data_IF_030059487055
#
_entry.id   IF_030059487055
#
_cell.length_a   1.000
_cell.length_b   1.000
_cell.length_c   1.000
_cell.angle_alpha   90.00
_cell.angle_beta   90.00
_cell.angle_gamma   90.00
#
_symmetry.space_group_name_H-M   'P 1'
#
loop_
_entity.id
_entity.type
_entity.pdbx_description
1 polymer ?
#
# COMPACT_ATOMS: atom_id res chain seq x y z
N UNK A 1 33.32 -3.03 -8.41
CA UNK A 1 31.93 -3.14 -9.39
C UNK A 1 30.76 -3.44 -8.73
N UNK A 2 30.02 -2.36 -8.32
CA UNK A 2 29.14 -2.80 -7.33
C UNK A 2 28.33 -3.59 -8.34
N UNK A 3 27.73 -4.86 -7.54
CA UNK A 3 26.21 -5.84 -8.13
C UNK A 3 25.31 -4.54 -8.09
N UNK A 4 24.76 -4.34 -8.96
CA UNK A 4 23.40 -3.71 -8.93
C UNK A 4 22.29 -5.08 -8.35
N UNK A 5 22.19 -4.53 -6.76
CA UNK A 5 21.10 -5.71 -6.36
C UNK A 5 19.89 -5.90 -7.02
N UNK A 6 19.30 -6.28 -7.98
CA UNK A 6 18.10 -6.85 -8.39
C UNK A 6 17.26 -6.54 -7.47
N UNK A 7 16.51 -5.74 -7.13
CA UNK A 7 15.13 -5.35 -6.32
C UNK A 7 14.18 -6.08 -6.84
N UNK A 8 13.74 -7.37 -6.47
CA UNK A 8 12.35 -8.19 -6.83
C UNK A 8 11.13 -6.91 -6.15
N UNK A 9 10.39 -6.27 -7.38
CA UNK A 9 9.35 -5.86 -6.49
C UNK A 9 8.13 -6.96 -6.44
N UNK A 10 8.29 -7.62 -7.25
CA UNK A 10 7.07 -8.30 -6.42
C UNK A 10 6.86 -9.41 -4.90
N UNK A 11 8.13 -9.58 -4.57
CA UNK A 11 8.76 -9.76 -3.41
C UNK A 11 8.72 -8.39 -2.61
N UNK A 12 8.75 -7.45 -2.90
CA UNK A 12 8.62 -5.92 -1.69
C UNK A 12 7.17 -6.25 -1.79
N UNK A 13 6.54 -6.23 -3.08
CA UNK A 13 5.03 -6.40 -3.02
C UNK A 13 4.33 -7.05 -1.42
N UNK A 14 4.96 -8.36 -2.07
CA UNK A 14 4.32 -9.53 -1.09
C UNK A 14 4.56 -9.10 0.59
N UNK A 15 6.03 -8.56 0.64
CA UNK A 15 6.31 -7.90 2.23
C UNK A 15 5.27 -6.53 2.68
N UNK A 16 5.46 -5.69 1.27
CA UNK A 16 4.41 -4.86 1.70
C UNK A 16 2.96 -5.70 2.11
N UNK A 17 2.02 -6.32 1.55
CA UNK A 17 1.11 -7.33 1.71
C UNK A 17 1.19 -8.02 3.05
N UNK A 18 1.91 -8.80 3.34
CA UNK A 18 2.12 -8.87 4.72
C UNK A 18 1.87 -7.94 6.03
N UNK A 19 2.78 -6.49 5.64
CA UNK A 19 3.01 -5.74 6.43
C UNK A 19 1.17 -5.03 6.75
N UNK A 20 1.03 -4.75 6.10
CA UNK A 20 -0.98 -4.47 5.74
C UNK A 20 -1.65 -5.78 6.73
N UNK A 21 -1.54 -6.91 5.79
CA UNK A 21 -2.11 -7.85 6.77
C UNK A 21 -2.00 -7.87 7.95
N UNK A 22 -0.56 -7.66 8.71
CA UNK A 22 -0.38 -7.38 10.02
C UNK A 22 -1.11 -6.40 11.01
N UNK A 23 -1.10 -5.62 10.09
CA UNK A 23 -1.84 -4.22 10.88
C UNK A 23 -2.77 -4.60 11.83
N UNK A 24 -3.40 -3.95 13.19
CA UNK A 24 -3.71 -3.74 14.40
C UNK A 24 -4.13 -2.46 14.16
N UNK A 25 -5.25 -2.13 14.71
CA UNK A 25 -6.16 -0.75 15.29
C UNK A 25 -5.60 -0.36 17.03
N UNK A 26 -5.70 0.68 17.42
CA UNK A 26 -5.21 0.90 18.49
C UNK A 26 -5.64 0.33 19.45
N UNK A 27 -6.84 -0.77 19.33
CA UNK A 27 -7.54 -1.55 20.67
C UNK A 27 -7.19 -3.11 20.36
N UNK A 28 -6.19 -2.82 19.34
CA UNK A 28 -4.95 -4.04 18.85
C UNK A 28 -5.69 -5.26 17.77
N UNK A 29 -7.02 -4.61 17.41
CA UNK A 29 -8.35 -5.68 16.53
C UNK A 29 -7.36 -5.50 15.45
N UNK A 30 -6.97 -7.09 14.50
CA UNK A 30 -6.77 -7.19 13.20
C UNK A 30 -7.44 -6.22 12.28
N UNK A 31 -6.48 -6.27 11.16
CA UNK A 31 -7.41 -5.36 9.96
C UNK A 31 -8.41 -6.27 9.50
N UNK A 32 -9.22 -6.51 9.31
CA UNK A 32 -10.24 -7.26 8.63
C UNK A 32 -10.20 -7.46 6.88
N UNK A 33 -10.02 -8.61 6.39
CA UNK A 33 -10.02 -8.76 5.17
C UNK A 33 -10.92 -7.87 4.34
N UNK A 34 -12.04 -7.83 4.71
CA UNK A 34 -13.27 -6.68 4.29
C UNK A 34 -11.98 -5.20 3.94
N UNK A 35 -11.69 -4.36 4.88
CA UNK A 35 -11.01 -3.17 4.43
C UNK A 35 -9.99 -3.94 3.22
N UNK A 36 -9.26 -4.26 3.28
CA UNK A 36 -8.49 -4.93 1.98
C UNK A 36 -9.06 -4.97 0.80
N UNK A 37 -10.14 -5.62 0.64
CA UNK A 37 -11.05 -5.98 -0.27
C UNK A 37 -11.91 -4.77 -0.74
N UNK A 38 -12.01 -4.05 -0.19
CA UNK A 38 -12.70 -3.02 -0.27
C UNK A 38 -12.20 -1.72 -0.94
N UNK A 39 -10.43 -1.75 -0.26
CA UNK A 39 -9.13 -0.49 -0.91
C UNK A 39 -9.37 -1.07 -2.16
N UNK A 40 -9.07 -2.48 -2.55
CA UNK A 40 -8.31 -3.11 -3.44
C UNK A 40 -9.54 -2.63 -4.95
N UNK A 41 -10.73 -3.05 -4.50
CA UNK A 41 -12.45 -2.01 -5.34
C UNK A 41 -11.98 -0.55 -5.62
N UNK A 42 -11.21 -0.01 -4.87
CA UNK A 42 -11.83 1.66 -4.75
C UNK A 42 -9.91 1.69 -5.67
N UNK A 43 -8.98 1.40 -5.39
CA UNK A 43 -8.01 1.59 -6.19
C UNK A 43 -7.72 1.43 -7.89
N UNK A 44 -8.98 0.13 -7.95
CA UNK A 44 -9.17 -0.53 -9.34
C UNK A 44 -9.70 0.16 -10.43
N UNK A 45 -10.78 0.68 -9.49
CA UNK A 45 -11.69 1.77 -10.32
C UNK A 45 -11.25 3.13 -10.61
N UNK A 46 -10.75 3.75 -8.93
CA UNK A 46 -10.93 5.48 -8.66
C UNK A 46 -9.44 5.76 -8.59
N UNK A 47 -8.07 4.43 -8.60
CA UNK A 47 -7.11 5.04 -8.22
C UNK A 47 -6.38 5.01 -6.82
N UNK A 48 -4.93 5.17 -7.41
CA UNK A 48 -4.46 5.03 -5.41
C UNK A 48 -4.75 6.46 -4.55
N UNK A 49 -4.95 7.40 -5.14
CA UNK A 49 -5.25 8.84 -4.09
C UNK A 49 -7.03 8.16 -3.69
N UNK A 50 -7.58 8.07 -3.81
CA UNK A 50 -9.50 8.01 -3.72
C UNK A 50 -9.34 6.31 -2.76
N UNK A 51 -8.74 5.49 -3.00
CA UNK A 51 -8.40 4.76 -2.29
C UNK A 51 -7.96 4.88 -0.89
N UNK A 52 -7.02 5.69 -0.88
CA UNK A 52 -6.07 6.29 0.77
C UNK A 52 -7.31 7.29 1.17
N UNK A 53 -8.18 8.63 0.76
CA UNK A 53 -9.58 8.75 0.91
C UNK A 53 -10.91 8.14 1.42
N UNK A 54 -11.05 6.97 0.72
CA UNK A 54 -11.60 5.79 1.49
C UNK A 54 -11.39 5.30 2.64
N UNK A 55 -10.11 4.78 2.74
CA UNK A 55 -9.43 4.25 3.77
C UNK A 55 -9.51 4.95 5.35
N UNK A 56 -9.02 6.18 5.17
CA UNK A 56 -9.39 7.18 6.05
C UNK A 56 -11.08 7.41 6.81
N UNK A 57 -11.77 7.53 5.42
CA UNK A 57 -12.89 7.64 5.70
C UNK A 57 -13.63 6.83 6.23
N UNK A 58 -13.85 5.39 5.85
CA UNK A 58 -14.45 4.06 6.43
C UNK A 58 -13.55 3.22 7.46
N UNK A 59 -12.22 3.29 7.36
CA UNK A 59 -11.07 2.53 8.25
C UNK A 59 -10.11 3.71 8.99
N UNK A 60 -10.39 4.78 9.72
CA UNK A 60 -9.67 5.72 10.03
C UNK A 60 -8.74 5.08 11.14
N UNK A 61 -8.67 4.14 11.93
CA UNK A 61 -8.27 3.57 12.78
C UNK A 61 -7.13 2.47 12.74
N UNK A 62 -7.13 2.50 11.22
CA UNK A 62 -5.51 1.87 10.88
C UNK A 62 -5.05 2.36 9.65
N UNK A 63 -5.53 3.69 8.54
CA UNK A 63 -5.32 4.62 7.50
C UNK A 63 -4.15 5.11 7.49
N UNK A 64 -3.51 5.77 9.39
CA UNK A 64 -2.80 5.74 9.42
C UNK A 64 -1.17 4.78 9.24
N UNK A 65 -1.16 3.81 10.14
CA UNK A 65 0.01 3.06 9.72
C UNK A 65 -0.22 2.56 8.18
N UNK A 66 -1.21 2.16 7.61
CA UNK A 66 -1.19 1.50 6.34
C UNK A 66 -0.97 2.31 5.26
N UNK A 67 -0.94 3.97 5.82
CA UNK A 67 -0.75 5.00 4.95
C UNK A 67 1.10 5.21 5.26
N UNK A 68 1.89 4.76 6.20
CA UNK A 68 3.02 5.00 6.71
C UNK A 68 3.68 3.88 6.13
N UNK A 69 3.24 2.40 6.00
CA UNK A 69 3.66 1.27 5.13
C UNK A 69 4.05 1.39 3.27
N UNK A 70 2.98 2.00 3.28
CA UNK A 70 2.97 2.61 1.56
C UNK A 70 3.80 3.14 1.78
N UNK A 71 3.93 4.51 2.50
CA UNK A 71 5.01 5.59 1.79
C UNK A 71 6.51 5.23 1.60
N UNK A 72 6.51 4.53 2.99
CA UNK A 72 7.62 4.05 2.60
C UNK A 72 8.47 3.05 1.55
N UNK A 73 7.50 2.20 1.29
CA UNK A 73 7.51 1.28 0.19
C UNK A 73 7.69 2.30 -1.52
N UNK A 74 6.69 3.05 -1.54
CA UNK A 74 6.88 4.18 -2.52
C UNK A 74 8.18 5.08 -2.36
N UNK A 75 8.44 5.46 -1.52
CA UNK A 75 10.07 6.06 -1.63
C UNK A 75 10.80 5.25 -1.58
N UNK A 76 10.89 4.33 -1.38
CA UNK A 76 12.41 3.85 -1.84
C UNK A 76 11.92 2.50 -3.22
N UNK A 77 10.84 3.14 -3.95
CA UNK A 77 10.65 2.61 -5.57
C UNK A 77 10.99 3.88 -6.28
N UNK A 78 10.41 5.08 -5.87
CA UNK A 78 10.47 6.28 -6.55
C UNK A 78 11.70 7.28 -5.97
N UNK A 79 12.00 7.15 -4.74
CA UNK A 79 13.42 7.59 -4.44
C UNK A 79 12.73 9.36 -4.62
N UNK A 80 13.69 10.24 -5.07
CA UNK A 80 13.50 11.60 -5.51
C UNK A 80 12.20 12.31 -5.72
N UNK A 81 11.09 11.40 -6.24
CA UNK A 81 10.11 11.39 -7.18
C UNK A 81 9.02 11.38 -6.06
N UNK A 82 8.49 11.04 -4.78
CA UNK A 82 8.01 11.33 -3.70
C UNK A 82 8.52 11.86 -2.50
N UNK A 83 7.55 12.64 -2.48
CA UNK A 83 8.11 13.95 -1.25
C UNK A 83 8.21 13.46 0.20
N UNK A 84 9.07 14.33 0.62
CA UNK A 84 9.92 13.58 1.96
C UNK A 84 9.13 14.30 3.58
N UNK A 85 8.04 14.30 3.07
CA UNK A 85 7.10 14.58 4.12
C UNK A 85 6.63 13.05 3.95
N UNK A 86 6.29 12.46 5.01
CA UNK A 86 5.40 11.14 5.31
C UNK A 86 3.69 11.18 5.34
N UNK A 87 3.19 11.65 4.52
CA UNK A 87 2.29 11.52 3.87
C UNK A 87 1.90 11.20 2.89
N UNK A 88 1.41 9.98 2.54
CA UNK A 88 0.64 9.40 1.69
C UNK A 88 0.10 10.05 0.76
N UNK A 89 -0.99 10.61 0.81
CA UNK A 89 -1.72 11.70 -0.05
C UNK A 89 -0.45 12.63 -1.04
N UNK A 90 0.24 13.25 -0.25
CA UNK A 90 1.38 13.65 -0.57
C UNK A 90 2.40 13.11 -1.60
N UNK A 91 2.72 11.95 -1.51
CA UNK A 91 3.39 10.83 -2.36
C UNK A 91 2.47 10.98 -3.26
N UNK A 92 1.41 10.39 -3.18
CA UNK A 92 0.40 10.08 -4.32
C UNK A 92 0.41 11.20 -5.46
N UNK A 93 0.26 12.61 -4.72
CA UNK A 93 -0.05 13.82 -5.81
C UNK A 93 1.58 14.09 -6.50
N UNK A 94 2.62 13.93 -5.90
CA UNK A 94 4.04 14.18 -6.17
C UNK A 94 4.15 13.44 -7.51
N UNK A 95 3.59 11.89 -7.04
CA UNK A 95 3.97 11.11 -8.44
C UNK A 95 3.06 11.64 -9.45
N UNK A 96 1.51 11.51 -9.53
CA UNK A 96 0.63 12.16 -10.00
C UNK A 96 0.92 13.62 -11.09
N UNK A 97 1.89 14.70 -10.20
CA UNK A 97 2.36 15.66 -10.83
C UNK A 97 4.16 15.39 -11.52
N UNK A 98 4.55 14.76 -11.42
CA UNK A 98 5.88 13.99 -11.96
C UNK A 98 5.76 13.68 -13.34
N UNK A 99 4.41 11.67 -13.16
CA UNK A 99 4.68 11.56 -13.87
C UNK A 99 3.61 11.07 -14.32
N UNK A 100 2.68 10.69 -15.19
CA UNK A 100 1.97 9.72 -15.30
C UNK A 100 2.12 8.54 -15.40
N UNK A 101 3.27 8.00 -15.66
CA UNK A 101 3.58 6.11 -15.73
C UNK A 101 4.23 5.73 -14.16
N UNK A 102 4.36 6.62 -13.35
CA UNK A 102 4.69 6.95 -12.19
C UNK A 102 3.59 6.29 -11.44
N UNK A 103 2.48 7.05 -11.50
CA UNK A 103 1.34 7.00 -11.06
C UNK A 103 0.90 5.66 -11.03
N UNK A 104 0.16 5.50 -12.55
CA UNK A 104 0.21 3.70 -13.46
C UNK A 104 1.03 3.05 -12.60
N UNK A 105 2.29 3.09 -13.17
CA UNK A 105 3.31 1.86 -11.97
C UNK A 105 3.31 1.87 -10.62
N UNK A 106 2.96 2.85 -9.41
CA UNK A 106 2.53 3.05 -8.24
C UNK A 106 0.67 2.07 -8.11
N UNK A 107 0.01 2.40 -8.80
CA UNK A 107 -1.48 1.90 -8.64
C UNK A 107 -1.26 0.20 -8.66
N UNK A 108 -0.48 -0.30 -9.79
CA UNK A 108 -0.05 -1.77 -10.26
C UNK A 108 0.72 -2.35 -9.07
N UNK A 109 1.75 -1.86 -8.45
CA UNK A 109 2.63 -1.84 -7.35
C UNK A 109 1.36 -2.49 -5.97
N UNK A 110 0.45 -1.42 -5.81
CA UNK A 110 -0.08 -1.43 -5.01
C UNK A 110 -1.38 -2.57 -4.40
N UNK A 111 -1.86 -2.45 -5.68
CA UNK A 111 -2.97 -4.10 -6.63
C UNK A 111 -2.29 -4.77 -6.21
N UNK A 112 -1.23 -4.77 -6.59
CA UNK A 112 -0.08 -6.45 -6.39
C UNK A 112 -0.14 -6.55 -4.98
N UNK A 113 0.45 -5.85 -4.19
CA UNK A 113 0.67 -5.85 -2.39
C UNK A 113 -1.07 -5.80 -1.72
N UNK A 114 -1.30 -5.55 -2.21
CA UNK A 114 -2.98 -5.58 -1.79
C UNK A 114 -3.36 -7.15 -1.74
N UNK A 115 -3.53 -7.56 -2.77
CA UNK A 115 -3.68 -8.83 -3.65
C UNK A 115 -2.86 -9.78 -2.15
N UNK A 116 -1.51 -9.73 -2.11
CA UNK A 116 -0.72 -10.26 -1.25
C UNK A 116 -1.32 -10.30 0.29
N UNK A 117 -1.57 -8.76 0.25
CA UNK A 117 -2.27 -8.55 1.87
C UNK A 117 -3.31 -9.84 2.02
N UNK A 118 -4.76 -9.57 1.08
CA UNK A 118 -5.89 -10.46 1.31
C UNK A 118 -5.11 -12.09 1.70
N UNK A 119 -4.26 -12.29 0.65
CA UNK A 119 -3.94 -13.77 0.71
C UNK A 119 -3.17 -14.22 2.43
N UNK A 120 -2.53 -13.35 2.69
CA UNK A 120 -2.23 -13.27 4.06
C UNK A 120 -2.82 -13.24 5.34
N UNK A 121 -4.00 -12.68 4.81
CA UNK A 121 -5.37 -12.76 5.82
C UNK A 121 -6.13 -14.22 5.64
N UNK A 122 -6.40 -14.52 4.19
CA UNK A 122 -6.91 -15.59 4.28
C UNK A 122 -6.37 -16.85 4.72
N UNK A 123 -4.78 -16.55 4.60
CA UNK A 123 -4.00 -18.28 4.79
C UNK A 123 -4.20 -18.30 6.72
N UNK A 124 -4.07 -17.02 7.30
CA UNK A 124 -4.57 -16.85 9.05
C UNK A 124 -5.98 -17.54 9.21
N UNK A 125 -6.84 -16.90 8.22
CA UNK A 125 -8.00 -17.36 8.75
C UNK A 125 -8.64 -18.68 8.23
N UNK A 126 -7.76 -19.55 7.67
CA UNK A 126 -7.73 -21.45 7.35
C UNK A 126 -7.00 -21.93 8.18
N UNK A 127 -5.68 -21.68 9.14
CA UNK A 127 -5.67 -21.87 10.21
C UNK A 127 -5.42 -21.84 11.20
N UNK A 128 -6.39 -21.16 11.67
CA UNK A 128 -6.67 -20.95 12.97
C UNK A 128 -8.11 -21.58 13.37
#
# INVERSE_FOLDING_TARGET
MNMAQYTNLDIRCAELGRMLAQIQDDKNKPIEEKAINESLAVLEEQGPYAMFLYLRARHNNIAGKAGQHVYEFLKSVFDDKVDNESDILKAIKSLANSDLDDLLFARDLLRTALAYARYHLKAKSEGS
#
